data_IF_944560179554
#
_entry.id   IF_944560179554
#
_cell.length_a   1.000
_cell.length_b   1.000
_cell.length_c   1.000
_cell.angle_alpha   90.00
_cell.angle_beta   90.00
_cell.angle_gamma   90.00
#
_symmetry.space_group_name_H-M   'P 1'
#
loop_
_entity.id
_entity.type
_entity.pdbx_description
1 polymer ?
#
# COMPACT_ATOMS: atom_id res chain seq x y z
N UNK A 1 -0.13 -6.94 -1.30
CA UNK A 1 0.21 -5.35 -2.47
C UNK A 1 0.24 -6.47 -3.63
N UNK A 2 1.53 -6.99 -3.47
CA UNK A 2 1.94 -7.59 -4.78
C UNK A 2 1.50 -8.65 -6.08
N UNK A 3 1.39 -9.77 -4.37
CA UNK A 3 0.07 -11.02 -5.50
C UNK A 3 -1.10 -10.04 -6.17
N UNK A 4 -1.93 -9.20 -5.41
CA UNK A 4 -2.74 -8.35 -6.30
C UNK A 4 -2.76 -7.91 -6.92
N UNK A 5 -1.32 -7.10 -7.14
CA UNK A 5 -1.26 -6.54 -8.87
C UNK A 5 -0.77 -7.22 -9.55
N UNK A 6 -0.23 -8.32 -9.64
CA UNK A 6 0.26 -9.15 -10.35
C UNK A 6 -0.99 -10.08 -10.99
N UNK A 7 -2.12 -10.15 -9.91
CA UNK A 7 -3.06 -10.70 -10.63
C UNK A 7 -4.07 -9.55 -11.14
N UNK A 8 -4.01 -8.35 -11.01
CA UNK A 8 -4.69 -7.43 -11.60
C UNK A 8 -3.67 -7.09 -12.94
N UNK A 9 -2.88 -7.27 -13.32
CA UNK A 9 -2.41 -7.11 -14.51
C UNK A 9 -2.90 -8.73 -14.99
N UNK A 10 -2.68 -9.69 -15.04
CA UNK A 10 -2.95 -10.95 -15.44
C UNK A 10 -4.31 -10.82 -15.81
N UNK A 11 -5.23 -10.11 -15.10
CA UNK A 11 -6.36 -9.90 -15.53
C UNK A 11 -6.65 -9.13 -16.35
N UNK A 12 -6.04 -8.02 -16.62
CA UNK A 12 -5.91 -6.86 -17.58
C UNK A 12 -6.21 -7.04 -19.10
N UNK A 13 -5.12 -8.33 -19.04
CA UNK A 13 -4.40 -9.17 -20.18
C UNK A 13 -5.83 -10.47 -20.86
N UNK A 14 -5.82 -10.41 -19.93
CA UNK A 14 -6.97 -12.47 -20.55
C UNK A 14 -8.40 -11.48 -20.09
N UNK A 15 -8.96 -11.00 -19.69
CA UNK A 15 -10.17 -10.85 -19.76
C UNK A 15 -10.87 -9.42 -21.01
N UNK A 16 -11.55 -10.02 -21.96
CA UNK A 16 -11.67 -9.09 -23.07
C UNK A 16 -13.35 -8.90 -22.81
N UNK A 17 -13.42 -7.60 -23.87
CA UNK A 17 -14.44 -6.46 -23.81
C UNK A 17 -14.71 -5.93 -25.15
N UNK A 18 -15.51 -6.05 -25.87
CA UNK A 18 -15.01 -5.28 -27.29
C UNK A 18 -14.66 -6.00 -28.56
N UNK A 19 -14.13 -7.13 -28.02
CA UNK A 19 -13.49 -7.77 -28.83
C UNK A 19 -11.83 -8.38 -28.40
N UNK A 20 -11.48 -7.13 -27.64
CA UNK A 20 -10.19 -6.54 -27.38
C UNK A 20 -9.70 -6.91 -25.65
N UNK A 21 -8.45 -7.35 -25.24
CA UNK A 21 -8.31 -7.76 -24.04
C UNK A 21 -8.38 -6.10 -23.37
N UNK A 22 -9.24 -5.68 -22.47
CA UNK A 22 -9.18 -5.04 -21.26
C UNK A 22 -7.84 -4.02 -21.32
N UNK A 23 -6.84 -4.59 -20.83
CA UNK A 23 -5.51 -4.26 -20.48
C UNK A 23 -5.21 -3.10 -22.05
N UNK A 24 -5.87 -3.56 -23.03
CA UNK A 24 -5.23 -2.06 -24.15
C UNK A 24 -5.49 -0.99 -23.97
N UNK A 25 -7.24 -0.95 -23.32
CA UNK A 25 -7.26 0.59 -22.42
C UNK A 25 -6.78 1.41 -21.96
N UNK A 26 -5.98 2.82 -22.47
CA UNK A 26 -4.45 3.52 -21.81
C UNK A 26 -5.28 3.83 -20.59
N UNK A 27 -6.51 4.22 -19.92
CA UNK A 27 -6.69 4.53 -18.61
C UNK A 27 -6.40 3.12 -17.79
N UNK A 28 -6.25 1.96 -17.82
CA UNK A 28 -6.80 0.63 -16.97
C UNK A 28 -5.35 0.66 -17.39
N UNK A 29 -4.21 1.05 -17.95
CA UNK A 29 -2.83 0.57 -18.18
C UNK A 29 -2.37 1.71 -17.13
N UNK A 30 -2.47 3.48 -17.62
CA UNK A 30 -1.91 4.09 -16.44
C UNK A 30 -2.38 3.75 -14.66
N UNK A 31 -3.79 3.29 -14.55
CA UNK A 31 -4.02 2.90 -13.41
C UNK A 31 -3.49 1.12 -12.74
N UNK A 32 -2.71 0.69 -13.59
CA UNK A 32 -1.73 -0.41 -13.20
C UNK A 32 -0.55 -0.07 -13.15
N UNK A 33 -0.15 0.92 -13.93
CA UNK A 33 0.92 1.65 -13.42
C UNK A 33 1.24 2.26 -12.08
N UNK A 34 0.16 3.21 -11.56
CA UNK A 34 -0.14 3.60 -10.57
C UNK A 34 0.03 2.85 -9.20
N UNK A 35 -0.69 1.41 -9.39
CA UNK A 35 -0.90 0.35 -8.30
C UNK A 35 1.22 0.15 -8.38
N UNK A 36 1.70 0.01 -9.24
CA UNK A 36 2.89 -0.31 -9.54
C UNK A 36 3.66 0.44 -8.65
N UNK A 37 3.86 1.95 -8.74
CA UNK A 37 4.73 2.91 -8.46
C UNK A 37 3.92 2.66 -7.03
N UNK A 38 3.23 2.47 -6.46
CA UNK A 38 2.14 2.11 -4.73
C UNK A 38 3.04 1.42 -4.25
N UNK A 39 3.08 0.43 -5.11
CA UNK A 39 3.63 -1.42 -4.59
C UNK A 39 5.14 -0.64 -3.80
N UNK A 40 5.97 -0.40 -5.20
CA UNK A 40 7.47 0.16 -5.13
C UNK A 40 7.76 0.86 -3.77
N UNK A 41 6.83 2.31 -3.29
CA UNK A 41 6.57 2.85 -2.24
C UNK A 41 6.92 2.21 -0.89
N UNK A 42 5.78 1.09 -0.83
CA UNK A 42 5.93 0.54 -0.09
C UNK A 42 6.92 -0.40 0.53
N UNK A 43 7.11 -0.83 -0.67
CA UNK A 43 8.70 -2.34 -0.58
C UNK A 43 9.55 -1.38 0.00
N UNK A 44 10.35 0.17 -0.62
CA UNK A 44 11.19 1.15 -0.43
C UNK A 44 11.23 1.20 1.12
N UNK A 45 9.96 1.40 1.43
CA UNK A 45 9.28 2.33 3.52
C UNK A 45 9.71 0.93 4.10
N UNK A 46 9.21 -0.06 4.06
CA UNK A 46 9.36 -1.18 4.64
C UNK A 46 11.19 -1.52 4.38
N UNK A 47 11.93 -1.57 3.89
CA UNK A 47 13.31 -1.81 3.67
C UNK A 47 13.64 -0.20 4.88
N UNK A 48 13.52 0.48 4.51
CA UNK A 48 13.85 1.90 5.20
C UNK A 48 13.83 1.17 6.93
N UNK A 49 12.00 0.77 7.25
CA UNK A 49 11.80 0.68 8.40
C UNK A 49 12.53 -0.43 8.93
N UNK A 50 12.73 -1.18 7.98
CA UNK A 50 13.98 -2.74 8.41
C UNK A 50 15.31 -2.13 9.14
N UNK A 51 15.78 -1.21 8.18
CA UNK A 51 17.37 -1.01 8.66
C UNK A 51 17.19 0.75 9.85
N UNK A 52 16.14 1.21 10.20
CA UNK A 52 16.27 1.68 10.96
C UNK A 52 15.43 1.39 12.28
N UNK A 53 15.24 -0.19 12.22
CA UNK A 53 14.69 -0.96 13.72
C UNK A 53 16.14 -0.82 14.52
N UNK A 54 17.20 -1.12 14.09
CA UNK A 54 18.71 -0.99 14.39
C UNK A 54 19.15 0.19 15.12
N UNK A 55 18.36 1.84 14.49
CA UNK A 55 18.95 2.87 15.00
C UNK A 55 18.91 3.22 16.59
N UNK A 56 20.00 3.40 16.89
CA UNK A 56 20.09 3.66 18.61
C UNK A 56 19.31 4.66 19.13
N UNK A 57 18.79 5.84 18.54
CA UNK A 57 18.14 6.84 19.13
C UNK A 57 16.54 6.26 18.58
N UNK A 58 16.11 6.07 20.26
CA UNK A 58 14.85 5.71 19.69
C UNK A 58 13.42 6.33 19.20
N UNK A 59 13.97 8.28 19.47
CA UNK A 59 13.26 8.98 18.08
C UNK A 59 13.20 9.18 16.92
N UNK A 60 14.00 8.98 16.37
CA UNK A 60 14.22 8.69 15.16
C UNK A 60 13.89 7.06 14.62
N UNK A 61 13.97 6.08 15.28
CA UNK A 61 13.38 4.86 14.98
C UNK A 61 12.33 4.90 14.75
N UNK A 62 11.44 5.41 15.91
CA UNK A 62 10.02 5.52 16.10
C UNK A 62 9.57 6.29 15.10
N UNK A 63 9.76 7.44 14.44
CA UNK A 63 9.63 8.09 13.51
C UNK A 63 9.86 7.81 12.47
N UNK A 64 11.27 6.88 11.73
CA UNK A 64 10.98 5.73 10.64
C UNK A 64 9.98 5.31 10.47
N UNK A 65 9.62 4.50 11.74
CA UNK A 65 8.77 3.63 11.82
C UNK A 65 7.35 3.71 11.26
N UNK A 66 7.18 5.18 11.98
CA UNK A 66 5.61 5.81 11.66
C UNK A 66 5.96 6.02 10.19
N UNK A 67 6.83 6.89 9.71
CA UNK A 67 7.02 7.23 8.33
C UNK A 67 5.92 5.83 7.50
N UNK A 68 7.07 4.99 7.79
CA UNK A 68 6.91 3.80 6.90
C UNK A 68 5.57 3.22 7.14
N UNK A 69 4.92 3.03 8.24
CA UNK A 69 3.35 2.76 8.26
C UNK A 69 2.40 3.06 7.95
N UNK A 70 2.70 4.89 7.46
CA UNK A 70 1.75 5.62 7.26
C UNK A 70 2.05 5.67 5.23
N UNK A 71 3.10 5.49 4.83
CA UNK A 71 3.28 5.10 3.35
C UNK A 71 2.35 4.02 3.33
N UNK A 72 2.88 2.59 4.05
CA UNK A 72 2.56 1.42 3.38
C UNK A 72 0.89 1.36 3.61
N UNK A 73 0.67 1.84 4.91
CA UNK A 73 -1.33 1.91 4.93
C UNK A 73 -1.81 2.65 4.02
N UNK A 74 -1.21 3.89 3.28
CA UNK A 74 -1.73 4.06 2.15
C UNK A 74 -1.89 3.39 1.06
N UNK A 75 -0.57 2.51 0.70
CA UNK A 75 -0.59 2.22 -0.50
C UNK A 75 -1.53 1.16 -0.71
N UNK A 76 -1.54 0.26 0.47
CA UNK A 76 -2.51 -0.66 0.66
C UNK A 76 -3.55 -0.39 -0.01
N UNK A 77 -3.89 0.63 1.15
CA UNK A 77 -5.81 0.84 0.87
C UNK A 77 -5.62 1.30 -0.81
N UNK A 78 -4.64 2.26 -1.58
CA UNK A 78 -5.12 2.50 -2.90
C UNK A 78 -4.84 1.45 -3.64
N UNK A 79 -3.81 0.30 -3.68
CA UNK A 79 -3.40 -0.93 -4.84
C UNK A 79 -4.86 -1.81 -4.10
N UNK A 80 -5.67 -2.34 -2.73
CA UNK A 80 -6.63 -2.82 -2.88
C UNK A 80 -7.80 -2.05 -3.46
N UNK A 81 -8.15 -1.01 -3.49
CA UNK A 81 -9.49 0.18 -3.73
C UNK A 81 -9.84 0.05 -5.29
N UNK A 82 -8.18 0.72 -5.67
CA UNK A 82 -7.85 0.11 -7.63
C UNK A 82 -7.62 -0.81 -7.99
N UNK A 83 -7.45 -2.37 -7.47
CA UNK A 83 -7.19 -3.98 -7.87
C UNK A 83 -9.33 -4.14 -8.04
N UNK A 84 -9.88 -3.59 -7.02
CA UNK A 84 -11.29 -4.12 -7.22
C UNK A 84 -11.74 -2.97 -8.58
N UNK A 85 -12.07 -2.00 -8.38
CA UNK A 85 -12.29 -1.44 -9.21
C UNK A 85 -11.54 -1.95 -10.84
N UNK A 86 -10.34 -2.22 -10.75
CA UNK A 86 -9.79 -2.98 -12.27
C UNK A 86 -10.69 -4.08 -12.58
N UNK A 87 -10.61 -5.01 -11.44
CA UNK A 87 -11.89 -6.44 -11.82
C UNK A 87 -13.20 -6.00 -12.13
N UNK A 88 -14.05 -4.69 -11.39
CA UNK A 88 -15.30 -4.68 -11.68
C UNK A 88 -16.27 -5.47 -10.86
N UNK A 89 -17.16 -6.08 -11.13
CA UNK A 89 -17.98 -7.54 -10.45
C UNK A 89 -17.16 -8.17 -9.84
N UNK A 90 -16.43 -8.82 -10.53
CA UNK A 90 -15.96 -10.19 -10.56
C UNK A 90 -14.42 -10.11 -8.81
N UNK A 91 -13.99 -8.56 -8.82
CA UNK A 91 -13.79 -8.25 -7.73
C UNK A 91 -13.76 -8.33 -6.35
N UNK A 92 -15.57 -8.30 -6.30
CA UNK A 92 -16.25 -8.42 -4.93
C UNK A 92 -16.55 -9.59 -4.76
N UNK A 93 -16.44 -10.78 -5.28
CA UNK A 93 -17.05 -12.11 -5.33
C UNK A 93 -16.35 -12.75 -4.56
N UNK A 94 -16.94 -13.89 -3.69
CA UNK A 94 -16.56 -14.49 -2.64
C UNK A 94 -15.26 -15.59 -3.25
N UNK A 95 -15.29 -16.15 -4.62
CA UNK A 95 -15.00 -16.97 -4.85
C UNK A 95 -13.41 -16.81 -5.77
N UNK A 96 -13.37 -15.33 -5.76
CA UNK A 96 -12.27 -14.44 -6.61
C UNK A 96 -11.12 -13.72 -5.83
N UNK A 97 -9.91 -14.17 -6.24
CA UNK A 97 -8.52 -14.12 -5.18
C UNK A 97 -8.89 -12.86 -4.33
N UNK A 98 -8.91 -11.70 -5.34
CA UNK A 98 -8.82 -10.62 -5.30
C UNK A 98 -9.70 -10.07 -3.59
N UNK A 99 -10.36 -10.20 -3.88
CA UNK A 99 -11.46 -9.79 -2.71
C UNK A 99 -11.06 -10.07 -1.33
N UNK A 100 -10.06 -11.68 -1.38
CA UNK A 100 -9.82 -11.60 0.00
C UNK A 100 -8.36 -11.01 0.16
N UNK A 101 -7.81 -10.48 -0.84
CA UNK A 101 -6.94 -9.52 -0.92
C UNK A 101 -6.85 -8.39 -0.33
N UNK A 102 -7.87 -7.86 -0.50
CA UNK A 102 -8.74 -6.59 -0.70
C UNK A 102 -8.78 -6.48 0.87
N UNK A 103 -9.75 -7.58 1.52
CA UNK A 103 -9.95 -7.54 2.86
C UNK A 103 -8.74 -7.56 3.41
N UNK A 104 -7.87 -8.45 3.42
CA UNK A 104 -6.48 -8.95 4.21
C UNK A 104 -5.54 -7.28 3.90
N UNK A 105 -5.85 -6.18 3.22
CA UNK A 105 -5.67 -5.48 2.85
C UNK A 105 -6.02 -4.24 3.98
N UNK A 106 -7.30 -4.34 3.90
CA UNK A 106 -7.99 -3.58 5.03
C UNK A 106 -8.02 -3.84 6.00
N UNK A 107 -7.82 -4.87 6.48
CA UNK A 107 -7.75 -5.30 8.04
C UNK A 107 -5.83 -5.24 8.65
N UNK A 108 -5.07 -5.16 7.45
CA UNK A 108 -3.86 -5.06 8.11
C UNK A 108 -3.26 -3.58 8.22
N UNK A 109 -4.05 -2.15 7.66
CA UNK A 109 -3.79 -0.76 7.70
C UNK A 109 -3.94 -0.50 9.25
N UNK A 110 -4.98 -1.37 10.11
CA UNK A 110 -5.09 -1.54 11.55
C UNK A 110 -4.51 -2.19 12.63
N UNK A 111 -3.78 -3.10 11.92
CA UNK A 111 -2.37 -4.11 12.91
C UNK A 111 -1.30 -2.93 13.30
N UNK A 112 -1.12 -2.42 14.87
CA UNK A 112 -0.09 -1.83 15.67
C UNK A 112 -0.65 -0.33 14.83
N UNK A 113 -1.78 -0.15 14.61
CA UNK A 113 -2.07 1.17 15.01
C UNK A 113 -2.39 2.06 13.67
N UNK A 114 -3.11 3.01 13.12
CA UNK A 114 -3.61 2.50 12.02
C UNK A 114 -2.75 4.10 11.23
N UNK A 115 -3.16 4.08 10.03
CA UNK A 115 -2.37 5.24 9.54
C UNK A 115 -2.46 7.03 9.82
N UNK A 116 -3.54 6.88 10.60
CA UNK A 116 -3.93 7.99 11.16
C UNK A 116 -3.08 8.34 12.53
N UNK A 117 -3.12 7.58 13.28
CA UNK A 117 -2.44 7.28 14.70
C UNK A 117 -0.85 7.65 14.29
N UNK A 118 -0.17 6.64 13.36
CA UNK A 118 0.94 6.84 12.89
C UNK A 118 1.52 8.18 12.53
N UNK A 119 0.63 8.66 11.57
CA UNK A 119 0.79 10.15 11.04
C UNK A 119 0.84 11.31 12.30
N UNK A 120 0.07 11.21 12.94
CA UNK A 120 -0.48 11.77 13.96
C UNK A 120 0.88 11.67 15.05
N UNK A 121 1.44 10.64 15.24
CA UNK A 121 2.71 10.15 16.16
C UNK A 121 3.76 11.02 15.42
N UNK A 122 4.21 10.48 13.85
CA UNK A 122 4.85 11.08 13.22
C UNK A 122 5.25 12.83 13.35
N UNK A 123 4.42 13.55 13.08
CA UNK A 123 4.36 14.84 12.99
C UNK A 123 4.91 14.90 14.54
N UNK A 124 4.53 14.66 15.99
CA UNK A 124 4.63 14.74 17.26
C UNK A 124 6.37 14.74 17.45
N UNK A 125 6.41 13.34 17.02
CA UNK A 125 8.58 13.20 17.10
C UNK A 125 8.82 14.61 16.02
N UNK A 126 8.33 14.69 15.29
CA UNK A 126 9.25 15.66 14.10
C UNK A 126 8.91 17.12 14.94
N UNK A 127 7.88 17.61 15.53
CA UNK A 127 7.93 19.14 16.58
C UNK A 127 8.24 19.08 17.47
N UNK A 128 8.39 18.16 18.02
CA UNK A 128 9.24 18.19 19.52
C UNK A 128 10.71 18.28 19.68
N UNK A 129 10.71 19.20 20.43
CA UNK A 129 12.22 19.52 20.50
C UNK A 129 13.44 18.55 20.92
N UNK A 130 14.34 18.51 20.41
CA UNK A 130 15.57 17.56 20.94
C UNK A 130 15.65 18.19 22.30
N UNK A 131 15.37 16.63 23.00
CA UNK A 131 15.81 16.95 24.33
C UNK A 131 17.56 17.29 24.16
N UNK A 132 18.10 18.16 24.45
CA UNK A 132 19.22 18.70 24.66
C UNK A 132 19.75 18.09 26.02
N UNK A 133 19.76 16.62 26.63
CA UNK A 133 20.12 16.48 27.59
C UNK A 133 21.89 16.15 27.08
N UNK A 134 22.67 17.27 27.70
CA UNK A 134 23.94 17.22 28.30
C UNK A 134 24.75 15.84 29.17
#
# INVERSE_FOLDING_TARGET
MAALHALTVDYLKTRKQFGVPIGSCQVLQHKSVDMFVALEQARSMAAYATMMAGEPDPRERRKAISAAKVQVGRSARFVGETAVQLHGGIGMTMEYKAGHYFKRLTAIQYEFGSTDHHLVRYAELTTAPSDQRT
#
